data_IF_217813066189
#
_entry.id   IF_217813066189
#
_cell.length_a   1.000
_cell.length_b   1.000
_cell.length_c   1.000
_cell.angle_alpha   90.00
_cell.angle_beta   90.00
_cell.angle_gamma   90.00
#
_symmetry.space_group_name_H-M   'P 1'
#
loop_
_entity.id
_entity.type
_entity.pdbx_description
1 polymer ?
#
# COMPACT_ATOMS: atom_id res chain seq x y z
N UNK A 1 19.14 -34.94 -6.48
CA UNK A 1 18.63 -34.22 -7.54
C UNK A 1 19.70 -33.02 -7.40
N UNK A 2 20.34 -31.84 -7.47
CA UNK A 2 20.61 -31.07 -7.84
C UNK A 2 19.49 -29.75 -7.97
N UNK A 3 19.09 -29.28 -6.82
CA UNK A 3 18.25 -27.66 -6.58
C UNK A 3 18.70 -26.90 -7.51
N UNK A 4 17.86 -26.47 -9.08
CA UNK A 4 18.18 -25.22 -9.16
C UNK A 4 18.73 -24.01 -8.51
N UNK A 5 19.93 -23.28 -8.31
CA UNK A 5 19.85 -22.23 -7.57
C UNK A 5 18.98 -21.23 -8.71
N UNK A 6 18.14 -19.91 -6.84
CA UNK A 6 17.50 -19.15 -7.63
C UNK A 6 17.86 -18.46 -8.80
N UNK A 7 17.35 -18.40 -9.83
CA UNK A 7 17.94 -17.11 -11.01
C UNK A 7 18.05 -15.70 -10.08
N UNK A 8 18.79 -15.28 -9.87
CA UNK A 8 18.90 -13.78 -9.65
C UNK A 8 18.05 -13.15 -11.04
N UNK A 9 17.02 -12.69 -10.73
CA UNK A 9 16.82 -11.53 -11.77
C UNK A 9 17.04 -10.00 -11.98
N UNK A 10 17.83 -9.93 -12.62
CA UNK A 10 18.48 -8.52 -12.46
C UNK A 10 16.99 -7.63 -13.17
N UNK A 11 16.76 -6.91 -11.86
CA UNK A 11 15.53 -5.90 -12.10
C UNK A 11 16.27 -4.42 -12.39
N UNK A 12 16.01 -4.34 -13.67
CA UNK A 12 16.57 -2.91 -13.98
C UNK A 12 15.12 -1.83 -13.68
N UNK A 13 15.53 -1.19 -13.47
CA UNK A 13 14.57 -0.12 -13.32
C UNK A 13 15.00 1.26 -13.98
N UNK A 14 13.99 1.27 -14.65
CA UNK A 14 13.93 2.77 -15.75
C UNK A 14 12.63 4.34 -15.01
N UNK A 15 13.43 4.89 -15.20
CA UNK A 15 12.25 6.49 -14.84
C UNK A 15 12.36 7.20 -16.12
N UNK A 16 11.42 7.70 -16.30
CA UNK A 16 10.82 8.24 -17.46
C UNK A 16 10.37 9.47 -17.12
N UNK A 17 10.96 10.40 -17.26
CA UNK A 17 9.97 12.16 -16.74
C UNK A 17 9.34 12.33 -18.00
N UNK A 18 8.17 12.64 -18.44
CA UNK A 18 7.25 12.90 -19.24
C UNK A 18 6.58 14.17 -19.08
N UNK A 19 5.97 14.95 -20.07
CA UNK A 19 4.88 16.14 -20.17
C UNK A 19 3.80 15.58 -19.66
N UNK A 20 2.80 16.20 -18.94
CA UNK A 20 1.32 15.29 -18.35
C UNK A 20 0.50 14.80 -20.05
N UNK A 21 0.59 15.54 -21.01
CA UNK A 21 0.15 15.56 -22.24
C UNK A 21 0.63 14.58 -22.50
N UNK A 22 2.02 14.14 -22.43
CA UNK A 22 2.67 12.67 -23.44
C UNK A 22 2.47 11.68 -22.32
N UNK A 23 1.60 11.64 -21.60
CA UNK A 23 1.68 10.51 -20.61
C UNK A 23 1.20 8.88 -20.47
N UNK A 24 -0.34 9.58 -21.26
CA UNK A 24 -0.68 8.44 -22.07
C UNK A 24 0.01 7.62 -23.23
N UNK A 25 0.90 8.49 -24.24
CA UNK A 25 1.76 8.27 -25.34
C UNK A 25 2.52 7.50 -24.55
N UNK A 26 3.40 7.95 -23.52
CA UNK A 26 4.18 6.68 -23.16
C UNK A 26 3.57 5.67 -22.59
N UNK A 27 3.01 6.03 -21.44
CA UNK A 27 2.21 4.63 -20.96
C UNK A 27 2.27 3.68 -21.94
N UNK A 28 1.59 3.64 -23.48
CA UNK A 28 1.22 3.04 -24.51
C UNK A 28 2.34 2.44 -24.79
N UNK A 29 4.10 3.17 -25.10
CA UNK A 29 5.13 2.82 -25.76
C UNK A 29 6.05 1.63 -24.52
N UNK A 30 5.01 2.13 -23.17
CA UNK A 30 6.37 1.10 -22.21
C UNK A 30 5.45 -0.27 -22.36
N UNK A 31 4.35 -0.44 -22.71
CA UNK A 31 3.35 -1.71 -22.43
C UNK A 31 3.65 -2.15 -23.80
N UNK A 32 4.04 -1.63 -24.83
CA UNK A 32 4.08 -2.20 -26.32
C UNK A 32 5.78 -2.63 -26.25
N UNK A 33 6.68 -1.96 -25.56
CA UNK A 33 7.72 -2.48 -25.25
C UNK A 33 7.74 -3.83 -24.18
N UNK A 34 7.01 -3.61 -22.97
CA UNK A 34 7.27 -5.31 -22.28
C UNK A 34 6.99 -6.16 -23.20
N UNK A 35 6.01 -6.17 -24.07
CA UNK A 35 5.20 -7.22 -24.70
C UNK A 35 5.58 -7.63 -26.06
N UNK A 36 6.94 -6.81 -26.13
CA UNK A 36 7.69 -7.05 -27.88
C UNK A 36 7.87 -8.60 -27.44
N UNK A 37 8.45 -9.64 -27.05
CA UNK A 37 8.82 -11.03 -27.10
C UNK A 37 7.57 -11.71 -27.04
N UNK A 38 6.29 -11.12 -26.24
CA UNK A 38 5.11 -12.16 -26.03
C UNK A 38 4.38 -10.67 -26.16
N UNK A 39 3.13 -11.31 -27.44
CA UNK A 39 1.89 -10.35 -26.92
C UNK A 39 0.66 -10.83 -25.90
N UNK A 40 0.94 -11.71 -25.06
CA UNK A 40 0.09 -12.12 -24.14
C UNK A 40 0.89 -12.04 -23.05
N UNK A 41 2.19 -11.92 -22.82
CA UNK A 41 2.97 -11.54 -21.62
C UNK A 41 2.47 -10.50 -20.61
N UNK A 42 1.79 -11.23 -19.18
CA UNK A 42 1.33 -10.21 -18.22
C UNK A 42 2.07 -9.06 -17.77
N UNK A 43 1.28 -7.95 -17.97
CA UNK A 43 2.04 -6.67 -17.29
C UNK A 43 1.01 -5.67 -16.49
N UNK A 44 1.19 -5.42 -15.14
CA UNK A 44 0.63 -4.96 -14.49
C UNK A 44 1.05 -3.51 -14.15
N UNK A 45 0.20 -2.66 -14.79
CA UNK A 45 0.27 -1.14 -14.86
C UNK A 45 -0.39 -0.99 -13.54
N UNK A 46 0.54 0.06 -12.44
CA UNK A 46 0.34 0.38 -11.09
C UNK A 46 -0.56 1.80 -11.72
N UNK A 47 -1.21 1.87 -10.76
CA UNK A 47 -2.28 3.75 -11.16
C UNK A 47 -2.67 3.95 -9.70
N UNK A 48 -2.92 5.73 -9.53
CA UNK A 48 -2.72 6.22 -8.26
C UNK A 48 -4.59 5.86 -7.59
N UNK A 49 -5.24 5.84 -8.77
CA UNK A 49 -6.59 5.36 -8.60
C UNK A 49 -7.09 4.68 -10.05
N UNK A 50 -8.79 4.62 -9.41
CA UNK A 50 -9.28 3.46 -10.40
C UNK A 50 -9.63 4.42 -11.61
N UNK A 51 -9.86 5.67 -11.18
CA UNK A 51 -10.18 6.72 -12.76
C UNK A 51 -8.90 6.65 -13.46
N UNK A 52 -7.74 6.57 -13.04
CA UNK A 52 -6.69 6.76 -13.71
C UNK A 52 -6.65 5.46 -14.81
N UNK A 53 -6.75 4.62 -14.20
CA UNK A 53 -6.59 2.97 -14.58
C UNK A 53 -7.47 2.75 -16.12
N UNK A 54 -8.91 3.29 -15.05
CA UNK A 54 -10.24 3.46 -16.92
C UNK A 54 -9.51 4.11 -17.76
N UNK A 55 -9.30 5.68 -17.62
CA UNK A 55 -8.37 6.06 -18.85
C UNK A 55 -7.42 5.55 -19.01
N UNK A 56 -6.92 5.48 -18.72
CA UNK A 56 -5.10 4.41 -19.31
C UNK A 56 -5.69 2.99 -20.60
N UNK A 57 -6.57 2.38 -19.75
CA UNK A 57 -7.08 0.98 -19.76
C UNK A 57 -7.76 1.52 -21.27
N UNK A 58 -8.65 2.71 -21.44
CA UNK A 58 -9.46 3.40 -22.73
C UNK A 58 -8.20 3.49 -23.85
N UNK A 59 -7.49 4.48 -23.35
CA UNK A 59 -6.33 4.65 -24.53
C UNK A 59 -5.66 3.46 -25.12
N UNK A 60 -5.03 2.90 -24.00
CA UNK A 60 -4.52 1.71 -24.48
C UNK A 60 -4.94 0.69 -25.39
N UNK A 61 -6.64 0.72 -25.29
CA UNK A 61 -7.30 -0.45 -26.21
C UNK A 61 -7.71 0.11 -27.36
N UNK A 62 -7.46 1.53 -27.73
CA UNK A 62 -7.62 2.26 -28.62
C UNK A 62 -6.18 1.79 -29.74
N UNK A 63 -5.12 1.98 -28.78
CA UNK A 63 -3.94 2.09 -30.18
C UNK A 63 -3.07 1.03 -29.77
N UNK A 64 -2.67 0.07 -28.97
CA UNK A 64 -2.07 -1.00 -28.29
C UNK A 64 -2.81 -2.30 -28.04
N UNK A 65 -4.08 -2.48 -27.59
CA UNK A 65 -4.93 -2.95 -26.84
C UNK A 65 -4.63 -3.39 -25.67
N UNK A 66 -5.67 -4.15 -24.82
CA UNK A 66 -4.99 -4.35 -23.54
C UNK A 66 -5.02 -6.13 -23.05
N UNK A 67 -5.13 -7.13 -23.94
CA UNK A 67 -4.62 -8.67 -23.54
C UNK A 67 -3.49 -8.21 -22.57
N UNK A 68 -4.14 -9.06 -21.84
CA UNK A 68 -2.75 -9.38 -20.21
C UNK A 68 -2.47 -7.91 -19.81
N UNK A 69 -3.01 -7.21 -19.46
CA UNK A 69 -3.23 -5.72 -18.98
C UNK A 69 -3.49 -5.52 -17.59
N UNK A 70 -3.48 -5.73 -16.28
CA UNK A 70 -3.79 -5.34 -15.04
C UNK A 70 -3.65 -3.93 -14.91
N UNK A 71 -4.66 -3.12 -14.41
CA UNK A 71 -4.81 -1.95 -13.76
C UNK A 71 -5.01 -2.26 -12.33
N UNK A 72 -4.06 -1.73 -11.88
CA UNK A 72 -4.52 -1.87 -9.85
C UNK A 72 -3.85 -1.05 -9.17
N UNK A 73 -4.76 -0.44 -8.71
CA UNK A 73 -3.76 1.11 -7.18
C UNK A 73 -2.89 -0.01 -6.79
N UNK A 74 -1.78 0.59 -5.89
CA UNK A 74 -1.38 0.15 -4.50
C UNK A 74 -1.92 -0.29 -3.32
N UNK A 75 -3.42 0.23 -3.09
CA UNK A 75 -3.92 -0.87 -2.56
C UNK A 75 -4.36 -1.67 -2.54
N UNK A 76 -5.04 -2.58 -3.66
CA UNK A 76 -4.89 -3.53 -4.85
C UNK A 76 -4.16 -4.29 -4.69
N UNK A 77 -3.09 -4.13 -5.18
CA UNK A 77 -1.78 -4.65 -5.38
C UNK A 77 -1.39 -5.27 -3.90
N UNK A 78 -1.26 -4.31 -3.02
CA UNK A 78 -0.96 -4.46 -1.81
C UNK A 78 -1.94 -6.29 -1.09
N UNK A 79 -3.13 -6.11 -1.50
CA UNK A 79 -4.54 -6.90 -1.47
C UNK A 79 -3.71 -7.98 -1.61
N UNK A 80 -3.65 -7.87 -3.51
CA UNK A 80 -2.84 -9.81 -3.88
C UNK A 80 -2.05 -10.00 -3.57
N UNK A 81 -0.80 -9.43 -3.03
CA UNK A 81 0.53 -9.63 -2.82
C UNK A 81 0.23 -9.91 -1.09
N UNK A 82 0.13 -9.86 -0.07
CA UNK A 82 -0.21 -9.90 1.42
C UNK A 82 -1.50 -10.32 1.52
N UNK A 83 -1.86 -9.76 0.88
CA UNK A 83 -3.65 -10.80 1.65
C UNK A 83 -3.57 -12.29 1.74
N UNK A 84 -3.23 -12.55 1.11
CA UNK A 84 -3.02 -14.20 1.49
C UNK A 84 -2.45 -14.97 2.24
N UNK A 85 -1.50 -14.32 2.51
CA UNK A 85 -0.44 -14.50 3.85
C UNK A 85 -0.97 -14.17 4.98
N UNK A 86 -1.55 -12.79 4.95
CA UNK A 86 -2.57 -12.42 6.12
C UNK A 86 -3.68 -13.31 6.80
N UNK A 87 -4.25 -13.64 5.32
CA UNK A 87 -5.51 -14.70 5.68
C UNK A 87 -4.84 -16.14 6.49
N UNK A 88 -3.64 -16.93 5.85
CA UNK A 88 -3.48 -18.01 5.81
C UNK A 88 -2.67 -18.12 7.46
N UNK A 89 -2.15 -16.50 8.17
CA UNK A 89 -1.98 -16.60 9.67
C UNK A 89 -2.82 -16.56 10.21
N UNK A 90 -4.71 -16.34 10.13
CA UNK A 90 -5.16 -16.46 10.58
C UNK A 90 -6.14 -14.68 11.21
N UNK A 91 -5.71 -13.94 10.54
CA UNK A 91 -5.88 -12.25 10.59
C UNK A 91 -7.16 -11.97 9.38
N UNK A 92 -8.09 -10.76 9.59
CA UNK A 92 -8.55 -10.76 9.26
C UNK A 92 -8.69 -8.77 8.86
N UNK A 93 -9.46 -8.70 7.59
CA UNK A 93 -9.20 -7.28 7.67
C UNK A 93 -10.21 -6.51 8.41
N UNK A 94 -9.09 -5.48 9.38
CA UNK A 94 -9.80 -4.65 10.36
C UNK A 94 -11.47 -3.71 9.84
N UNK A 95 -12.39 -3.53 10.60
CA UNK A 95 -13.52 -2.95 10.10
C UNK A 95 -13.31 -1.75 10.93
N UNK A 96 -13.72 -0.24 11.03
CA UNK A 96 -13.81 0.77 11.81
C UNK A 96 -14.75 0.39 13.27
N UNK A 97 -16.49 -0.32 13.00
CA UNK A 97 -16.32 -1.06 14.13
C UNK A 97 -15.42 -1.70 15.35
N UNK A 98 -14.26 -2.37 14.71
CA UNK A 98 -13.55 -3.00 15.57
C UNK A 98 -12.74 -2.07 16.11
N UNK A 99 -12.03 -1.17 15.10
CA UNK A 99 -11.10 0.24 15.28
C UNK A 99 -11.70 0.78 16.79
N UNK A 100 -13.05 0.88 16.54
CA UNK A 100 -13.72 1.95 17.84
C UNK A 100 -13.78 1.02 18.86
N UNK A 101 -14.35 -0.35 18.99
CA UNK A 101 -14.37 -0.89 20.23
C UNK A 101 -12.66 -1.06 21.39
N UNK A 102 -11.74 -1.36 19.96
CA UNK A 102 -10.22 -1.46 20.48
C UNK A 102 -9.89 -0.23 21.50
N UNK A 103 -10.44 0.78 20.43
CA UNK A 103 -9.55 2.02 21.05
C UNK A 103 -10.66 2.42 22.65
N UNK A 104 -12.28 1.72 22.35
CA UNK A 104 -12.99 1.94 23.90
C UNK A 104 -12.24 1.16 25.20
N UNK A 105 -11.97 -0.36 24.49
CA UNK A 105 -10.79 -0.81 25.65
C UNK A 105 -9.63 -0.21 26.11
N UNK A 106 -8.85 -0.40 24.99
CA UNK A 106 -7.38 0.54 25.58
C UNK A 106 -8.10 1.73 26.80
N UNK A 107 -8.66 2.85 26.08
CA UNK A 107 -8.90 3.60 27.13
C UNK A 107 -9.80 3.44 28.78
N UNK A 108 -10.59 1.97 28.57
CA UNK A 108 -10.74 1.95 29.66
C UNK A 108 -10.11 1.21 30.54
N UNK A 109 -9.03 0.72 29.94
CA UNK A 109 -8.14 0.14 31.01
C UNK A 109 -6.98 1.04 31.14
N UNK A 110 -6.54 2.05 30.55
CA UNK A 110 -5.45 3.07 30.94
C UNK A 110 -6.16 4.19 30.13
N UNK A 111 -7.34 5.39 30.70
CA UNK A 111 -7.51 6.45 30.21
C UNK A 111 -6.55 7.44 30.00
N UNK A 112 -5.88 7.27 30.70
CA UNK A 112 -4.88 8.67 30.67
C UNK A 112 -5.20 9.78 31.21
N UNK A 113 -4.38 10.92 29.92
CA UNK A 113 -5.04 12.25 30.13
C UNK A 113 -6.89 12.37 29.15
N UNK A 114 -6.59 11.50 28.79
CA UNK A 114 -8.48 11.01 28.19
C UNK A 114 -9.75 10.52 29.21
N UNK A 115 -9.30 10.58 30.72
CA UNK A 115 -10.03 10.27 31.64
C UNK A 115 -11.27 10.84 31.59
N UNK A 116 -11.62 12.47 31.34
CA UNK A 116 -12.91 13.09 31.68
C UNK A 116 -13.79 12.72 30.20
N UNK A 117 -12.96 12.49 29.24
CA UNK A 117 -13.57 12.36 27.81
C UNK A 117 -13.39 10.84 26.86
N UNK A 118 -12.91 9.91 27.79
CA UNK A 118 -12.83 8.32 27.27
C UNK A 118 -14.24 8.09 26.63
N UNK A 119 -15.30 7.91 27.29
CA UNK A 119 -16.56 7.69 27.10
C UNK A 119 -17.02 8.44 25.53
N UNK A 120 -16.84 9.58 25.43
CA UNK A 120 -17.26 10.54 23.97
C UNK A 120 -17.07 10.44 23.29
N UNK A 121 -18.27 10.12 22.07
CA UNK A 121 -18.35 9.62 20.68
C UNK A 121 -16.98 10.32 19.79
N UNK A 122 -17.03 11.42 19.84
CA UNK A 122 -16.10 12.27 19.11
C UNK A 122 -14.64 12.21 19.51
N UNK A 123 -14.07 11.53 21.24
CA UNK A 123 -13.00 11.28 20.84
C UNK A 123 -12.74 10.12 20.69
N UNK A 124 -13.27 9.30 20.53
CA UNK A 124 -13.10 7.84 19.68
C UNK A 124 -12.96 8.01 18.47
N UNK A 125 -14.10 8.83 17.60
CA UNK A 125 -13.40 9.05 16.32
C UNK A 125 -12.43 9.80 15.85
N UNK A 126 -12.08 10.62 17.08
CA UNK A 126 -10.82 11.33 16.56
C UNK A 126 -9.22 10.59 16.93
N UNK A 127 -9.39 10.02 17.47
CA UNK A 127 -8.46 8.92 17.97
C UNK A 127 -8.53 7.77 16.96
N UNK A 128 -9.27 7.42 16.78
CA UNK A 128 -9.58 6.45 15.32
C UNK A 128 -8.82 6.87 13.93
N UNK A 129 -9.31 8.28 13.80
CA UNK A 129 -8.78 8.82 12.57
C UNK A 129 -7.30 9.13 13.03
N UNK A 130 -6.92 9.58 13.60
CA UNK A 130 -5.51 9.41 14.24
C UNK A 130 -4.62 8.51 14.29
N UNK A 131 -5.41 7.78 14.73
CA UNK A 131 -4.68 6.16 14.61
C UNK A 131 -4.34 5.64 13.53
N UNK A 132 -5.59 6.19 12.12
CA UNK A 132 -5.44 5.46 10.70
C UNK A 132 -4.59 6.55 10.14
N UNK A 133 -4.18 7.65 10.12
CA UNK A 133 -3.08 8.66 9.73
C UNK A 133 -1.54 8.35 10.59
N UNK A 134 -1.67 7.97 11.70
CA UNK A 134 -0.18 7.00 11.94
C UNK A 134 0.00 5.51 11.56
N UNK A 135 -1.11 4.80 11.60
CA UNK A 135 -0.67 3.79 10.40
C UNK A 135 -0.37 4.07 8.99
N UNK A 136 -0.62 5.24 7.98
CA UNK A 136 -0.27 5.76 7.03
C UNK A 136 1.56 6.29 6.73
N UNK A 137 1.53 7.47 8.10
CA UNK A 137 2.61 7.59 8.03
C UNK A 137 3.46 7.04 8.64
N UNK A 138 3.50 5.89 9.51
CA UNK A 138 4.51 4.95 9.86
C UNK A 138 5.34 5.15 11.20
N UNK A 139 6.28 4.71 11.78
CA UNK A 139 6.60 4.59 13.08
C UNK A 139 7.57 6.17 13.53
N UNK A 140 7.83 6.51 12.18
CA UNK A 140 8.60 7.73 12.75
C UNK A 140 7.81 9.43 12.57
N UNK A 141 6.18 8.94 12.50
CA UNK A 141 5.53 9.83 12.71
C UNK A 141 4.92 9.99 14.37
N UNK A 142 4.58 8.36 14.53
CA UNK A 142 4.16 8.60 16.01
C UNK A 142 5.27 8.58 16.66
N UNK A 143 6.37 8.37 16.60
CA UNK A 143 7.82 9.48 17.45
C UNK A 143 7.51 10.45 17.60
N UNK A 144 7.31 11.16 16.55
CA UNK A 144 7.22 12.46 16.25
C UNK A 144 6.34 13.39 17.35
N UNK A 145 4.93 12.11 17.14
CA UNK A 145 3.62 12.82 17.83
C UNK A 145 4.13 12.65 19.05
N UNK A 146 4.89 11.76 19.89
CA UNK A 146 4.66 11.68 20.85
C UNK A 146 6.04 12.26 21.68
N UNK A 147 6.87 12.90 21.31
CA UNK A 147 7.74 13.98 21.82
C UNK A 147 7.30 15.29 21.28
N UNK A 148 6.15 15.44 20.57
CA UNK A 148 5.32 17.13 20.46
C UNK A 148 5.27 17.76 21.49
N UNK A 149 4.20 17.05 22.54
CA UNK A 149 3.35 17.32 23.28
C UNK A 149 2.83 15.96 24.73
N UNK A 150 2.26 16.56 25.16
CA UNK A 150 2.07 15.13 26.68
C UNK A 150 0.52 14.76 25.73
N UNK A 151 0.03 15.74 25.60
CA UNK A 151 -1.48 15.18 24.72
C UNK A 151 -1.01 14.19 23.12
N UNK A 152 -0.12 15.03 22.61
CA UNK A 152 0.41 13.70 21.93
C UNK A 152 1.73 12.67 22.35
N UNK A 153 1.80 12.69 23.15
CA UNK A 153 2.38 11.40 24.00
C UNK A 153 0.89 10.02 24.13
N UNK A 154 0.42 10.61 24.88
CA UNK A 154 -0.75 9.75 25.25
C UNK A 154 -2.07 9.50 24.26
N UNK A 155 -1.89 10.89 23.00
CA UNK A 155 -2.63 9.80 21.63
C UNK A 155 -1.65 8.70 21.04
N UNK A 156 -0.60 8.95 20.62
CA UNK A 156 0.82 7.74 20.03
C UNK A 156 0.22 6.58 21.50
N UNK A 157 0.36 6.80 22.36
CA UNK A 157 0.16 5.48 23.68
C UNK A 157 -1.04 5.14 23.06
N UNK A 158 -2.54 5.48 22.99
CA UNK A 158 -3.66 4.97 22.49
C UNK A 158 -3.48 4.20 21.24
N UNK A 159 -2.83 4.72 20.54
CA UNK A 159 -2.52 4.23 18.94
C UNK A 159 -1.73 3.25 18.63
N UNK A 160 -1.02 2.65 19.62
CA UNK A 160 0.12 1.66 19.79
C UNK A 160 -0.70 0.85 20.37
N UNK A 161 -1.07 1.05 21.63
CA UNK A 161 -1.84 -0.14 22.15
C UNK A 161 -3.10 -0.54 21.05
N UNK A 162 -3.35 0.35 20.56
CA UNK A 162 -4.72 -0.19 19.96
C UNK A 162 -4.17 -1.30 19.12
N UNK A 163 -3.21 -0.45 18.19
CA UNK A 163 -2.16 -1.65 16.99
C UNK A 163 -2.25 -2.50 17.49
N UNK A 164 -1.53 -2.60 18.75
CA UNK A 164 -0.79 -4.19 19.57
C UNK A 164 -2.00 -5.26 19.56
N UNK A 165 -3.34 -4.54 20.16
CA UNK A 165 -4.51 -5.42 20.14
C UNK A 165 -4.96 -6.01 18.95
N UNK A 166 -5.04 -5.08 17.89
CA UNK A 166 -5.77 -5.64 17.03
C UNK A 166 -4.50 -6.95 16.17
N UNK A 167 -3.06 -6.49 16.15
CA UNK A 167 -2.40 -7.26 15.67
C UNK A 167 -2.40 -8.96 15.31
N UNK A 168 -2.93 -9.52 16.58
CA UNK A 168 -3.37 -10.92 16.40
C UNK A 168 -4.23 -11.74 15.36
N UNK A 169 -5.46 -10.67 15.35
CA UNK A 169 -6.71 -11.31 14.57
C UNK A 169 -6.67 -10.45 13.42
N UNK A 170 -6.28 -9.49 13.41
CA UNK A 170 -6.82 -8.08 11.88
C UNK A 170 -5.73 -7.88 11.63
N UNK A 171 -5.54 -6.99 10.29
CA UNK A 171 -4.66 -6.46 9.46
C UNK A 171 -5.60 -5.08 9.01
N UNK A 172 -4.42 -4.02 8.86
CA UNK A 172 -4.83 -2.70 8.14
C UNK A 172 -3.92 -2.75 6.78
N UNK A 173 -4.25 -1.78 6.27
CA UNK A 173 -3.59 -0.81 5.18
C UNK A 173 -2.30 -1.15 5.56
N UNK A 174 -2.32 -0.81 6.23
CA UNK A 174 -0.60 -0.69 6.74
C UNK A 174 0.28 -1.50 6.96
N UNK A 175 -0.57 -3.04 7.06
CA UNK A 175 -0.17 -4.44 7.46
C UNK A 175 0.19 -4.74 6.52
N UNK A 176 -0.97 -4.75 4.98
CA UNK A 176 -0.58 -5.48 3.60
C UNK A 176 0.35 -4.27 3.04
N UNK A 177 0.56 -2.84 2.86
CA UNK A 177 1.46 -1.93 2.45
C UNK A 177 3.01 -3.12 3.09
N UNK A 178 3.37 -3.10 4.35
CA UNK A 178 4.41 -3.83 4.64
C UNK A 178 4.79 -5.20 4.28
N UNK A 179 4.01 -6.17 4.65
CA UNK A 179 3.83 -7.71 3.99
C UNK A 179 4.10 -7.51 2.58
N UNK A 180 3.73 -6.45 1.91
CA UNK A 180 3.92 -6.33 0.58
C UNK A 180 5.22 -6.27 -0.01
N UNK A 181 5.83 -4.74 0.75
CA UNK A 181 7.15 -4.70 0.56
C UNK A 181 8.26 -6.02 0.80
N UNK A 182 7.89 -6.45 2.26
CA UNK A 182 8.31 -7.97 3.02
C UNK A 182 8.60 -8.76 1.44
N UNK A 183 7.51 -8.95 0.82
CA UNK A 183 7.45 -9.92 -0.18
C UNK A 183 8.14 -9.53 -1.43
N UNK A 184 8.75 -8.62 -1.65
CA UNK A 184 8.69 -8.54 -2.80
C UNK A 184 10.34 -7.99 -2.67
N UNK A 185 11.01 -7.76 -1.30
CA UNK A 185 12.46 -7.61 -1.11
C UNK A 185 12.68 -9.27 -1.08
N UNK A 186 11.65 -9.91 -0.67
CA UNK A 186 12.29 -11.61 -0.53
C UNK A 186 12.58 -12.12 -1.65
N UNK A 187 11.97 -11.63 -3.39
CA UNK A 187 12.25 -12.30 -4.04
C UNK A 187 10.87 -11.76 -5.04
N UNK A 188 10.80 -12.28 -6.46
CA UNK A 188 10.05 -12.42 -7.35
C UNK A 188 8.53 -12.77 -6.79
N UNK A 189 7.72 -11.92 -7.24
CA UNK A 189 6.16 -12.21 -6.27
C UNK A 189 5.54 -12.81 -8.45
N UNK A 190 4.81 -14.04 -8.10
CA UNK A 190 4.60 -14.60 -9.91
C UNK A 190 3.59 -13.92 -9.74
N UNK A 191 3.43 -13.32 -11.13
CA UNK A 191 1.95 -12.38 -11.98
C UNK A 191 2.59 -11.50 -11.83
N UNK A 192 3.87 -10.63 -10.81
CA UNK A 192 4.27 -9.12 -10.86
C UNK A 192 5.65 -9.34 -11.77
N UNK A 193 6.20 -9.97 -12.69
CA UNK A 193 7.00 -9.92 -13.44
C UNK A 193 7.47 -8.91 -14.34
N UNK A 194 6.37 -8.06 -14.69
CA UNK A 194 6.74 -7.03 -15.64
C UNK A 194 5.41 -6.08 -14.67
N UNK A 195 6.32 -5.23 -14.21
CA UNK A 195 5.63 -3.95 -13.27
C UNK A 195 5.14 -2.51 -13.93
N UNK A 196 5.26 -2.00 -14.54
CA UNK A 196 4.75 -0.19 -14.92
C UNK A 196 4.20 1.05 -13.83
N UNK A 197 4.61 1.68 -13.67
CA UNK A 197 4.17 2.64 -12.36
C UNK A 197 3.86 3.68 -13.16
N UNK A 198 2.45 4.13 -13.09
CA UNK A 198 2.07 4.81 -14.13
C UNK A 198 1.38 6.13 -13.18
N UNK A 199 2.38 7.37 -12.74
CA UNK A 199 2.05 8.23 -12.30
C UNK A 199 1.93 9.59 -12.78
N UNK A 200 0.61 10.04 -13.37
CA UNK A 200 0.24 11.52 -14.50
C UNK A 200 0.27 12.59 -13.22
N UNK A 201 0.26 12.13 -11.68
CA UNK A 201 0.28 13.52 -11.17
C UNK A 201 0.93 13.05 -9.98
N UNK A 202 1.66 13.79 -9.25
CA UNK A 202 2.13 13.76 -7.86
C UNK A 202 1.43 13.04 -7.30
N UNK A 203 1.64 11.75 -6.20
CA UNK A 203 1.18 11.05 -5.06
C UNK A 203 1.80 11.29 -4.18
N UNK A 204 1.12 11.13 -3.02
CA UNK A 204 1.20 11.25 -1.49
C UNK A 204 0.52 10.08 -0.75
N UNK A 205 1.32 9.84 0.05
CA UNK A 205 0.90 8.61 1.52
C UNK A 205 1.67 7.36 1.16
N UNK A 206 1.02 6.26 1.44
CA UNK A 206 1.72 5.02 1.95
C UNK A 206 1.49 4.02 0.39
N UNK A 207 1.27 4.61 -0.90
CA UNK A 207 1.42 4.51 -2.59
C UNK A 207 3.45 5.02 -2.61
N UNK A 208 3.57 6.40 -1.92
CA UNK A 208 5.33 6.25 -2.22
C UNK A 208 6.35 5.70 -1.91
N UNK A 209 5.37 5.08 -0.57
CA UNK A 209 6.56 4.02 0.50
C UNK A 209 6.92 2.71 -0.71
N UNK A 210 5.37 1.91 -0.97
CA UNK A 210 5.68 0.84 -2.23
C UNK A 210 6.47 1.16 -3.10
N UNK A 211 6.49 2.38 -4.04
CA UNK A 211 7.27 3.44 -5.15
C UNK A 211 8.85 3.56 -4.71
N UNK A 212 8.76 3.85 -3.49
CA UNK A 212 10.40 4.22 -3.31
C UNK A 212 11.38 2.82 -2.76
N UNK A 213 10.38 1.74 -2.10
CA UNK A 213 11.19 0.28 -1.87
C UNK A 213 11.05 -0.85 -2.27
N UNK A 214 9.71 -1.14 -3.07
CA UNK A 214 9.67 -2.19 -3.71
C UNK A 214 10.87 -1.89 -5.26
N UNK A 215 11.57 -3.01 -5.90
CA UNK A 215 12.40 -2.99 -6.79
C UNK A 215 11.12 -3.27 -7.48
N UNK A 216 10.53 -2.12 -8.57
CA UNK A 216 9.75 -2.09 -9.52
C UNK A 216 10.81 -1.93 -11.12
N UNK A 217 10.49 -3.30 -11.93
CA UNK A 217 11.47 -2.48 -13.06
C UNK A 217 11.19 -1.48 -13.65
N UNK A 218 9.77 -0.46 -14.21
CA UNK A 218 9.92 0.73 -14.99
C UNK A 218 9.03 1.63 -14.08
N UNK A 219 9.49 2.51 -14.12
CA UNK A 219 8.81 4.05 -13.34
C UNK A 219 8.70 5.03 -14.83
N UNK A 220 7.31 5.04 -14.87
CA UNK A 220 6.83 6.20 -16.00
C UNK A 220 6.69 7.34 -15.47
#
# INVERSE_FOLDING_TARGET
MPHPLPTIAIVTTRTQLVRPGDALSSLDGAVRAAKRVSPLAPVTVLVPTNATGVMARRSLGRDTGVAAVDMVTPYRLAELVAGPELHRLGRNPVSTPIIDITIRRVLADEPGAFADVAGHPSTITALRDLHRELRQAGPAALQALASASERGREAARVSAATASRLAADWYDEGDLVQGTIDRLQAGAVPGLERVIVFLPHPTMGLGLDLWTKAPVEELL
#
